data_IF_091855102857
#
_entry.id   IF_091855102857
#
_cell.length_a   1.000
_cell.length_b   1.000
_cell.length_c   1.000
_cell.angle_alpha   90.00
_cell.angle_beta   90.00
_cell.angle_gamma   90.00
#
_symmetry.space_group_name_H-M   'P 1'
#
loop_
_entity.id
_entity.type
_entity.pdbx_description
1 polymer ?
#
# COMPACT_ATOMS: atom_id res chain seq x y z
N UNK A 1 10.26 -31.33 12.73
CA UNK A 1 10.20 -30.03 12.57
C UNK A 1 11.24 -29.04 11.46
N UNK A 2 10.79 -28.69 10.35
CA UNK A 2 11.64 -28.14 9.24
C UNK A 2 12.10 -26.75 9.65
N UNK A 3 13.17 -26.55 9.76
CA UNK A 3 13.64 -25.32 10.16
C UNK A 3 13.39 -24.69 8.95
N UNK A 4 12.86 -23.54 8.46
CA UNK A 4 12.84 -22.89 7.78
C UNK A 4 13.81 -21.86 7.58
N UNK A 5 14.93 -21.86 6.75
CA UNK A 5 15.92 -20.96 6.48
C UNK A 5 15.42 -19.74 5.82
N UNK A 6 15.28 -18.61 6.80
CA UNK A 6 14.66 -17.30 6.40
C UNK A 6 15.73 -17.00 5.95
N UNK A 7 15.75 -16.87 3.84
CA UNK A 7 16.57 -15.88 3.12
C UNK A 7 16.57 -14.11 3.64
N UNK A 8 17.71 -14.42 3.90
CA UNK A 8 17.97 -12.59 3.94
C UNK A 8 18.34 -12.06 3.23
N UNK A 9 18.40 -10.65 2.80
CA UNK A 9 18.97 -10.23 1.47
C UNK A 9 19.54 -8.59 2.14
N UNK A 10 21.09 -8.74 1.52
CA UNK A 10 22.14 -7.83 2.08
C UNK A 10 21.31 -6.09 1.15
N UNK A 11 21.23 -5.44 1.97
CA UNK A 11 20.70 -4.20 1.64
C UNK A 11 21.70 -3.07 1.79
N UNK A 12 21.91 -2.21 1.37
CA UNK A 12 23.08 -0.88 1.66
C UNK A 12 21.87 0.28 1.55
N UNK A 13 22.82 0.69 3.03
CA UNK A 13 22.42 1.62 3.93
C UNK A 13 22.73 3.03 3.48
N UNK A 14 24.42 3.39 3.00
CA UNK A 14 25.14 4.39 3.08
C UNK A 14 26.25 4.31 1.48
N UNK A 15 26.32 4.95 0.83
CA UNK A 15 27.33 4.90 0.06
C UNK A 15 28.51 5.56 0.05
N UNK A 16 29.29 6.00 -0.22
CA UNK A 16 30.65 6.58 -0.95
C UNK A 16 30.51 7.20 -1.94
N UNK A 17 30.86 8.37 -2.57
CA UNK A 17 30.71 9.58 -3.68
C UNK A 17 31.22 8.63 -4.74
N UNK A 18 31.70 7.40 -4.68
CA UNK A 18 32.10 6.90 -5.60
C UNK A 18 30.97 5.32 -6.13
N UNK A 19 29.85 5.38 -5.41
CA UNK A 19 28.98 4.43 -5.44
C UNK A 19 29.24 3.36 -4.70
N UNK A 20 30.20 2.94 -3.67
CA UNK A 20 30.77 1.89 -3.70
C UNK A 20 29.27 1.90 -2.08
N UNK A 21 29.30 0.68 -1.61
CA UNK A 21 28.49 0.37 -0.20
C UNK A 21 29.38 0.55 0.58
N UNK A 22 29.21 1.70 1.61
CA UNK A 22 30.08 1.73 3.15
C UNK A 22 28.87 0.99 4.21
N UNK A 23 27.77 0.57 4.21
CA UNK A 23 27.35 0.44 5.37
C UNK A 23 25.57 -0.35 4.51
N UNK A 24 25.63 -1.54 5.59
CA UNK A 24 24.93 -2.43 4.60
C UNK A 24 24.16 -3.43 6.03
N UNK A 25 22.87 -3.31 5.92
CA UNK A 25 21.85 -4.25 7.04
C UNK A 25 21.03 -5.65 6.14
N UNK A 26 21.37 -6.59 6.68
CA UNK A 26 20.49 -7.88 6.16
C UNK A 26 18.87 -7.63 6.59
N UNK A 27 18.13 -7.33 5.49
CA UNK A 27 16.79 -7.49 5.69
C UNK A 27 16.04 -8.65 5.24
N UNK A 28 14.82 -8.37 6.07
CA UNK A 28 14.14 -10.15 5.49
C UNK A 28 13.37 -9.90 3.90
N UNK A 29 12.77 -11.07 3.23
CA UNK A 29 12.53 -11.02 1.76
C UNK A 29 11.39 -9.66 1.90
N UNK A 30 11.00 -9.19 0.70
CA UNK A 30 9.60 -8.51 0.60
C UNK A 30 8.44 -9.21 0.45
N UNK A 31 8.01 -9.35 1.29
CA UNK A 31 6.69 -10.53 1.51
C UNK A 31 5.77 -10.32 -0.30
N UNK A 32 5.92 -11.60 -0.47
CA UNK A 32 5.07 -12.13 -1.90
C UNK A 32 3.16 -11.47 -1.92
N UNK A 33 3.26 -10.65 -2.02
CA UNK A 33 1.61 -10.05 -2.03
C UNK A 33 1.08 -11.51 -2.92
N UNK A 34 0.26 -12.29 -2.35
CA UNK A 34 -0.58 -13.07 -3.22
C UNK A 34 -1.37 -12.70 -4.39
N UNK A 35 -1.16 -13.37 -5.35
CA UNK A 35 -2.10 -12.64 -6.37
C UNK A 35 -3.67 -12.88 -5.89
N UNK A 36 -4.11 -11.35 -6.07
CA UNK A 36 -5.63 -10.97 -5.77
C UNK A 36 -6.24 -11.68 -7.27
N UNK A 37 -7.72 -12.54 -6.90
CA UNK A 37 -8.52 -13.13 -7.57
C UNK A 37 -9.31 -11.86 -8.29
N UNK A 38 -9.78 -11.82 -9.44
CA UNK A 38 -10.63 -10.88 -9.78
C UNK A 38 -11.97 -11.09 -9.31
N UNK A 39 -12.58 -11.83 -8.53
CA UNK A 39 -13.38 -11.42 -7.57
C UNK A 39 -13.17 -10.43 -6.38
N UNK A 40 -11.89 -10.71 -5.95
CA UNK A 40 -11.40 -10.06 -4.78
C UNK A 40 -11.07 -8.44 -4.95
N UNK A 41 -10.10 -8.49 -5.99
CA UNK A 41 -10.06 -7.12 -6.40
C UNK A 41 -11.55 -5.91 -6.92
N UNK A 42 -12.91 -6.74 -7.54
CA UNK A 42 -14.15 -6.34 -7.21
C UNK A 42 -14.65 -6.14 -6.12
N UNK A 43 -14.76 -6.89 -5.21
CA UNK A 43 -15.55 -6.67 -3.97
C UNK A 43 -14.84 -5.51 -3.46
N UNK A 44 -13.07 -5.40 -3.30
CA UNK A 44 -12.64 -4.40 -2.53
C UNK A 44 -12.89 -2.97 -3.18
N UNK A 45 -13.03 -3.07 -4.69
CA UNK A 45 -13.10 -1.68 -5.48
C UNK A 45 -14.94 -1.39 -5.38
N UNK A 46 -15.97 -2.24 -4.90
CA UNK A 46 -16.86 -1.99 -4.91
C UNK A 46 -17.59 -1.43 -3.69
N UNK A 47 -16.35 -1.62 -2.39
CA UNK A 47 -16.69 -1.22 -1.18
C UNK A 47 -16.44 -0.21 -1.27
N UNK A 48 -14.64 0.46 -1.53
CA UNK A 48 -14.57 1.65 -1.61
C UNK A 48 -15.62 2.56 -2.46
N UNK A 49 -15.95 2.24 -3.80
CA UNK A 49 -16.96 3.22 -4.69
C UNK A 49 -18.69 3.11 -3.96
N UNK A 50 -18.58 2.58 -2.89
CA UNK A 50 -20.15 2.60 -1.55
C UNK A 50 -19.43 3.44 -0.81
N UNK A 51 -18.45 3.52 -0.56
CA UNK A 51 -18.25 4.42 0.79
C UNK A 51 -18.03 5.93 -0.20
N UNK A 52 -17.38 6.31 -1.02
CA UNK A 52 -17.19 7.63 -1.83
C UNK A 52 -18.69 8.46 -2.19
N UNK A 53 -19.33 6.83 -2.55
CA UNK A 53 -20.83 7.26 -3.57
C UNK A 53 -22.04 7.65 -2.36
N UNK A 54 -21.65 7.49 -1.18
CA UNK A 54 -22.00 7.67 0.64
C UNK A 54 -21.66 9.34 1.41
N UNK A 55 -20.41 8.98 0.83
CA UNK A 55 -19.70 10.72 1.22
C UNK A 55 -20.04 11.43 0.45
N UNK A 56 -19.99 11.44 -0.75
CA UNK A 56 -21.21 12.42 -2.05
C UNK A 56 -21.79 13.13 -1.41
N UNK A 57 -23.26 11.98 -1.29
CA UNK A 57 -24.20 12.31 -0.95
C UNK A 57 -24.67 12.70 0.29
N UNK A 58 -23.78 12.87 1.05
CA UNK A 58 -23.99 13.43 2.35
C UNK A 58 -22.89 15.30 2.27
N UNK A 59 -22.00 15.39 1.55
CA UNK A 59 -21.49 16.18 1.33
C UNK A 59 -21.70 17.16 0.36
N UNK A 60 -22.73 16.86 -0.78
CA UNK A 60 -22.82 17.87 -2.05
C UNK A 60 -24.45 18.81 -1.45
N UNK A 61 -24.86 17.66 -0.82
CA UNK A 61 -26.23 18.73 -0.21
C UNK A 61 -25.84 20.08 1.24
N UNK A 62 -25.10 19.67 1.63
CA UNK A 62 -24.16 20.76 2.52
C UNK A 62 -23.47 21.78 1.62
N UNK A 63 -22.77 21.76 0.64
CA UNK A 63 -22.38 22.71 -0.14
C UNK A 63 -23.45 23.44 -1.15
N UNK A 64 -24.87 22.62 -1.48
CA UNK A 64 -25.97 23.20 -1.78
C UNK A 64 -26.43 23.99 -1.05
N UNK A 65 -26.63 23.76 0.31
CA UNK A 65 -27.30 24.62 1.39
C UNK A 65 -26.45 25.58 1.34
N UNK A 66 -25.20 26.21 1.22
CA UNK A 66 -24.13 27.18 1.40
C UNK A 66 -24.20 27.87 0.22
N UNK A 67 -25.21 28.03 -1.28
CA UNK A 67 -24.45 28.30 -2.15
C UNK A 67 -26.20 29.44 -2.35
N UNK A 68 -27.01 29.32 -0.91
CA UNK A 68 -28.23 30.03 -1.33
C UNK A 68 -27.39 31.64 -0.42
N UNK A 69 -26.40 32.48 -0.87
CA UNK A 69 -26.55 33.69 -0.68
C UNK A 69 -26.84 34.54 -1.36
#
# INVERSE_FOLDING_TARGET
>A
MADSVVQKYMACTAFDDGGNCTAAVWVDPPAVIPPMSAEMGAGIGSTIGLIWLAVYAVTMPRKGAQLRY
#
